data_IF_438760862587
#
_entry.id   IF_438760862587
#
_cell.length_a   1.000
_cell.length_b   1.000
_cell.length_c   1.000
_cell.angle_alpha   90.00
_cell.angle_beta   90.00
_cell.angle_gamma   90.00
#
_symmetry.space_group_name_H-M   'P 1'
#
loop_
_entity.id
_entity.type
_entity.pdbx_description
1 polymer ?
#
# COMPACT_ATOMS: atom_id res chain seq x y z
N UNK A 1 3.94 -46.66 -8.12
CA UNK A 1 2.95 -45.34 -8.13
C UNK A 1 2.48 -44.39 -9.22
N UNK A 2 1.90 -45.39 -10.05
CA UNK A 2 1.09 -44.87 -11.22
C UNK A 2 0.00 -44.82 -11.36
N UNK A 3 -0.44 -45.64 -10.90
CA UNK A 3 -2.00 -45.67 -10.96
C UNK A 3 -3.20 -45.08 -10.13
N UNK A 4 -2.71 -44.55 -9.39
CA UNK A 4 -3.25 -43.72 -8.31
C UNK A 4 -3.81 -42.63 -9.19
N UNK A 5 -2.31 -41.67 -9.98
CA UNK A 5 -3.04 -40.58 -10.73
C UNK A 5 -3.65 -40.53 -11.81
N UNK A 6 -3.98 -41.83 -12.38
CA UNK A 6 -4.71 -41.85 -13.45
C UNK A 6 -6.25 -41.95 -12.51
N UNK A 7 -6.65 -42.09 -11.83
CA UNK A 7 -7.52 -42.33 -10.95
C UNK A 7 -8.42 -41.13 -10.40
N UNK A 8 -7.57 -40.27 -10.45
CA UNK A 8 -7.90 -38.44 -10.15
C UNK A 8 -7.84 -37.72 -11.37
N UNK A 9 -7.30 -38.05 -12.57
CA UNK A 9 -7.88 -37.44 -13.56
C UNK A 9 -9.22 -37.58 -14.18
N UNK A 10 -10.16 -39.16 -13.90
CA UNK A 10 -11.25 -39.26 -14.22
C UNK A 10 -12.41 -38.92 -13.23
N UNK A 11 -11.71 -37.67 -12.24
CA UNK A 11 -12.88 -37.30 -11.33
C UNK A 11 -13.32 -36.35 -12.55
N UNK A 12 -12.50 -35.70 -13.30
CA UNK A 12 -13.48 -34.45 -14.26
C UNK A 12 -14.65 -34.88 -15.25
N UNK A 13 -14.97 -36.66 -15.36
CA UNK A 13 -15.96 -37.29 -16.06
C UNK A 13 -16.88 -37.56 -14.71
N UNK A 14 -17.05 -37.36 -13.90
CA UNK A 14 -17.91 -37.35 -12.97
C UNK A 14 -19.78 -36.20 -13.50
N UNK A 15 -20.39 -37.10 -13.37
CA UNK A 15 -21.82 -36.48 -13.83
C UNK A 15 -22.38 -35.30 -13.25
N UNK A 16 -22.84 -34.21 -13.66
CA UNK A 16 -22.91 -32.80 -13.34
C UNK A 16 -22.35 -31.88 -14.00
N UNK A 17 -20.60 -32.11 -14.48
CA UNK A 17 -19.87 -31.15 -14.78
C UNK A 17 -20.23 -30.57 -16.01
N UNK A 18 -20.80 -30.98 -17.15
CA UNK A 18 -20.99 -30.90 -18.41
C UNK A 18 -19.80 -30.98 -19.43
N UNK A 19 -18.67 -31.10 -18.49
CA UNK A 19 -17.26 -31.46 -19.66
C UNK A 19 -17.03 -32.07 -20.32
N UNK A 20 -17.95 -33.60 -19.99
CA UNK A 20 -17.80 -34.66 -20.96
C UNK A 20 -18.18 -34.20 -22.37
N UNK A 21 -19.31 -33.09 -22.42
CA UNK A 21 -20.15 -33.10 -23.67
C UNK A 21 -18.91 -32.34 -24.14
N UNK A 22 -18.85 -31.43 -24.11
CA UNK A 22 -17.94 -30.25 -24.43
C UNK A 22 -16.54 -30.62 -25.31
N UNK A 23 -16.46 -31.49 -24.30
CA UNK A 23 -14.57 -31.89 -24.84
C UNK A 23 -14.87 -33.26 -26.03
N UNK A 24 -15.92 -34.05 -26.01
CA UNK A 24 -15.87 -35.09 -27.21
C UNK A 24 -16.59 -34.14 -28.17
N UNK A 25 -17.20 -33.02 -28.21
CA UNK A 25 -17.47 -31.50 -29.08
C UNK A 25 -15.75 -31.19 -29.75
N UNK A 26 -15.10 -30.99 -29.14
CA UNK A 26 -13.54 -30.70 -29.25
C UNK A 26 -13.24 -31.83 -30.37
N UNK A 27 -12.98 -32.90 -29.87
CA UNK A 27 -12.85 -34.11 -30.38
C UNK A 27 -13.40 -34.89 -31.71
N UNK A 28 -14.33 -34.20 -31.62
CA UNK A 28 -15.31 -34.45 -32.86
C UNK A 28 -14.93 -33.94 -33.97
N UNK A 29 -14.72 -32.16 -33.54
CA UNK A 29 -14.57 -31.11 -34.33
C UNK A 29 -12.75 -31.76 -34.63
N UNK A 30 -11.88 -31.90 -34.02
CA UNK A 30 -10.77 -32.65 -34.47
C UNK A 30 -10.69 -33.52 -35.76
N UNK A 31 -11.90 -34.17 -35.79
CA UNK A 31 -11.73 -35.78 -36.57
C UNK A 31 -12.25 -34.89 -37.80
N UNK A 32 -13.38 -33.97 -37.95
CA UNK A 32 -14.11 -33.36 -39.01
C UNK A 32 -12.78 -32.99 -40.04
N UNK A 33 -11.89 -31.90 -39.12
CA UNK A 33 -10.80 -31.06 -39.65
C UNK A 33 -9.55 -32.27 -40.11
N UNK A 34 -9.63 -33.19 -39.52
CA UNK A 34 -8.62 -34.28 -40.26
C UNK A 34 -8.97 -34.98 -41.34
N UNK A 35 -10.88 -35.19 -41.55
CA UNK A 35 -11.12 -36.18 -42.56
C UNK A 35 -11.33 -35.04 -43.51
N UNK A 36 -11.52 -33.35 -43.37
CA UNK A 36 -11.70 -32.85 -44.83
C UNK A 36 -10.82 -32.55 -45.13
N UNK A 37 -9.06 -32.57 -44.46
CA UNK A 37 -7.87 -32.00 -44.94
C UNK A 37 -7.67 -33.46 -45.62
N UNK A 38 -7.82 -34.10 -45.23
CA UNK A 38 -7.68 -35.39 -46.18
C UNK A 38 -8.32 -35.46 -47.53
N UNK A 39 -9.41 -35.38 -47.37
CA UNK A 39 -10.67 -35.23 -48.34
C UNK A 39 -10.02 -33.88 -49.31
N UNK A 40 -9.12 -33.00 -49.22
CA UNK A 40 -9.00 -31.97 -49.75
C UNK A 40 -7.46 -31.76 -50.64
N UNK A 41 -7.10 -32.92 -49.61
CA UNK A 41 -5.46 -33.51 -50.36
C UNK A 41 -6.09 -34.53 -51.79
N UNK A 42 -6.69 -35.46 -51.43
CA UNK A 42 -7.09 -36.92 -52.39
C UNK A 42 -7.48 -36.45 -53.53
N UNK A 43 -7.33 -35.22 -54.12
CA UNK A 43 -7.43 -34.70 -55.36
C UNK A 43 -8.53 -35.24 -56.55
N UNK A 44 -9.55 -35.54 -55.48
CA UNK A 44 -10.94 -35.45 -56.00
C UNK A 44 -11.77 -34.39 -56.06
N UNK A 45 -12.55 -34.62 -57.13
CA UNK A 45 -13.37 -33.65 -58.32
C UNK A 45 -13.99 -31.90 -57.56
N UNK A 46 -13.70 -31.06 -58.33
CA UNK A 46 -14.58 -29.37 -57.86
C UNK A 46 -15.18 -29.56 -56.45
N UNK A 47 -16.10 -30.50 -56.60
CA UNK A 47 -17.31 -30.39 -56.02
C UNK A 47 -17.55 -31.25 -54.80
N UNK A 48 -15.94 -32.19 -54.36
CA UNK A 48 -15.13 -32.30 -52.89
C UNK A 48 -15.07 -31.58 -52.44
N UNK A 49 -14.24 -31.01 -53.19
CA UNK A 49 -13.11 -29.59 -52.53
C UNK A 49 -13.91 -28.82 -51.60
N UNK A 50 -14.91 -28.11 -52.61
CA UNK A 50 -16.24 -27.14 -51.29
C UNK A 50 -16.36 -27.95 -50.64
N UNK A 51 -17.07 -29.18 -50.88
CA UNK A 51 -17.92 -30.47 -49.21
C UNK A 51 -16.64 -29.97 -48.29
N UNK A 52 -15.55 -30.55 -48.61
CA UNK A 52 -14.56 -30.76 -47.54
C UNK A 52 -13.78 -29.17 -46.73
N UNK A 53 -13.89 -28.24 -47.81
CA UNK A 53 -13.74 -27.32 -47.12
C UNK A 53 -14.80 -26.68 -45.96
N UNK A 54 -16.10 -26.69 -46.17
CA UNK A 54 -17.27 -27.06 -44.97
C UNK A 54 -17.50 -27.90 -44.20
N UNK A 55 -16.63 -28.99 -44.09
CA UNK A 55 -16.31 -30.05 -43.19
C UNK A 55 -15.71 -29.64 -42.31
N UNK A 56 -14.35 -28.74 -42.77
CA UNK A 56 -13.33 -28.07 -41.78
C UNK A 56 -13.70 -26.88 -41.32
N UNK A 57 -14.72 -25.80 -41.82
CA UNK A 57 -14.76 -25.01 -41.07
C UNK A 57 -15.96 -25.37 -40.10
N UNK A 58 -16.70 -26.12 -40.49
CA UNK A 58 -17.60 -26.96 -39.20
C UNK A 58 -16.66 -27.48 -38.23
N UNK A 59 -15.50 -28.28 -38.56
CA UNK A 59 -14.92 -29.01 -37.34
C UNK A 59 -13.87 -27.95 -36.61
N UNK A 60 -13.55 -26.67 -37.26
CA UNK A 60 -13.14 -25.21 -36.72
C UNK A 60 -13.83 -24.80 -36.07
N UNK A 61 -14.92 -24.52 -35.76
CA UNK A 61 -16.22 -23.77 -35.30
C UNK A 61 -17.02 -25.00 -33.98
N UNK A 62 -16.69 -26.06 -34.17
CA UNK A 62 -16.57 -27.21 -32.99
C UNK A 62 -15.97 -27.47 -32.19
N UNK A 63 -14.48 -27.18 -32.53
CA UNK A 63 -13.38 -27.34 -31.68
C UNK A 63 -13.40 -25.98 -31.01
N UNK A 64 -13.38 -24.72 -31.45
CA UNK A 64 -13.67 -23.39 -30.94
C UNK A 64 -14.74 -23.21 -29.55
N UNK A 65 -16.17 -23.71 -30.03
CA UNK A 65 -17.08 -23.69 -29.66
C UNK A 65 -16.52 -24.75 -28.19
N UNK A 66 -16.22 -25.51 -28.38
CA UNK A 66 -16.22 -26.63 -27.44
C UNK A 66 -14.95 -26.45 -26.11
N UNK A 67 -14.20 -25.54 -26.75
CA UNK A 67 -13.03 -25.31 -26.11
C UNK A 67 -13.46 -24.14 -25.12
N UNK A 68 -14.10 -23.04 -25.82
CA UNK A 68 -15.36 -21.93 -25.20
C UNK A 68 -16.11 -22.20 -23.75
N UNK A 69 -16.32 -23.50 -23.87
CA UNK A 69 -17.98 -23.96 -23.12
C UNK A 69 -17.27 -25.17 -21.96
N UNK A 70 -15.99 -25.75 -22.36
CA UNK A 70 -15.16 -26.13 -21.59
C UNK A 70 -14.51 -24.84 -19.91
N UNK A 71 -13.79 -24.34 -21.01
CA UNK A 71 -13.42 -23.28 -20.08
C UNK A 71 -14.82 -22.12 -19.40
N UNK A 72 -15.79 -22.02 -20.11
CA UNK A 72 -16.44 -21.44 -18.96
C UNK A 72 -17.55 -22.63 -18.28
N UNK A 73 -17.63 -23.99 -18.17
CA UNK A 73 -17.62 -24.75 -17.26
C UNK A 73 -16.75 -24.74 -16.66
N UNK A 74 -15.56 -25.13 -16.43
CA UNK A 74 -14.23 -24.58 -15.13
C UNK A 74 -14.61 -23.32 -14.46
N UNK A 75 -14.84 -22.15 -14.87
CA UNK A 75 -14.69 -21.35 -14.27
C UNK A 75 -16.24 -20.84 -13.90
N UNK A 76 -17.11 -21.42 -13.68
CA UNK A 76 -18.52 -21.67 -13.46
C UNK A 76 -18.66 -22.69 -11.98
N UNK A 77 -17.41 -24.35 -12.34
CA UNK A 77 -17.30 -24.69 -11.51
C UNK A 77 -17.02 -24.22 -10.27
N UNK A 78 -15.29 -23.49 -10.27
CA UNK A 78 -14.67 -23.11 -9.14
C UNK A 78 -15.40 -22.20 -8.94
N UNK A 79 -16.18 -20.89 -9.39
CA UNK A 79 -16.30 -19.97 -9.03
C UNK A 79 -18.33 -19.79 -9.52
N UNK A 80 -18.93 -20.06 -8.90
CA UNK A 80 -20.22 -19.77 -9.33
C UNK A 80 -20.92 -18.70 -9.58
N UNK A 81 -20.46 -17.88 -8.88
CA UNK A 81 -21.07 -15.97 -8.78
C UNK A 81 -19.76 -14.92 -8.80
N UNK A 82 -18.45 -15.06 -9.53
CA UNK A 82 -17.57 -14.00 -9.86
C UNK A 82 -16.97 -14.43 -10.98
N UNK A 83 -17.67 -14.96 -12.27
CA UNK A 83 -16.97 -14.84 -13.31
C UNK A 83 -16.34 -13.59 -13.90
N UNK A 84 -16.81 -12.59 -14.31
CA UNK A 84 -16.53 -11.18 -14.29
C UNK A 84 -15.20 -10.59 -13.02
N UNK A 85 -16.08 -10.70 -11.90
CA UNK A 85 -14.62 -10.18 -11.06
C UNK A 85 -13.39 -10.87 -11.38
N UNK A 86 -13.07 -12.38 -11.74
CA UNK A 86 -11.82 -12.75 -11.73
C UNK A 86 -11.61 -11.73 -13.41
N UNK A 87 -11.81 -12.05 -13.75
CA UNK A 87 -10.93 -11.35 -15.48
C UNK A 87 -10.64 -9.79 -15.26
N UNK A 88 -12.08 -9.10 -14.68
CA UNK A 88 -11.20 -7.84 -14.25
C UNK A 88 -9.98 -7.77 -12.99
N UNK A 89 -10.34 -9.05 -11.57
CA UNK A 89 -9.23 -8.64 -10.93
C UNK A 89 -7.83 -9.32 -11.40
N UNK A 90 -7.79 -10.30 -12.61
CA UNK A 90 -6.40 -10.37 -13.39
C UNK A 90 -5.86 -9.38 -13.98
N UNK A 91 -6.96 -8.96 -14.78
CA UNK A 91 -6.83 -7.88 -15.65
C UNK A 91 -5.62 -6.66 -14.93
N UNK A 92 -6.74 -6.25 -13.73
CA UNK A 92 -6.15 -5.72 -12.79
C UNK A 92 -5.28 -5.52 -12.38
N UNK A 93 -4.67 -7.31 -11.68
CA UNK A 93 -3.33 -7.49 -11.28
C UNK A 93 -2.32 -6.96 -12.16
N UNK A 94 -2.43 -7.13 -13.69
CA UNK A 94 -0.99 -7.18 -14.49
C UNK A 94 -1.04 -5.57 -14.83
N UNK A 95 -2.44 -4.88 -14.69
CA UNK A 95 -2.01 -3.52 -14.97
C UNK A 95 -1.23 -2.71 -13.40
N UNK A 96 -1.45 -3.34 -12.30
CA UNK A 96 -1.06 -2.46 -11.17
C UNK A 96 0.68 -3.10 -11.05
N UNK A 97 1.07 -4.20 -11.45
CA UNK A 97 2.23 -4.26 -11.62
C UNK A 97 3.11 -3.64 -12.53
N UNK A 98 2.61 -3.43 -13.25
CA UNK A 98 3.44 -2.13 -14.58
C UNK A 98 3.16 -0.69 -13.83
N UNK A 99 2.64 -0.62 -12.65
CA UNK A 99 2.20 0.31 -12.03
C UNK A 99 3.67 1.33 -11.41
N UNK A 100 3.74 2.96 -11.22
CA UNK A 100 5.01 3.10 -10.88
C UNK A 100 5.10 2.38 -9.48
N UNK A 101 6.58 2.12 -9.05
CA UNK A 101 7.18 2.11 -8.09
C UNK A 101 7.56 3.06 -6.89
N UNK A 102 6.21 3.22 -6.08
CA UNK A 102 6.34 3.99 -5.08
C UNK A 102 6.60 3.96 -3.53
N UNK A 103 7.22 4.59 -3.13
CA UNK A 103 7.88 4.84 -1.58
C UNK A 103 7.34 6.09 -1.14
N UNK A 104 6.52 5.43 0.61
CA UNK A 104 5.82 6.48 1.05
C UNK A 104 6.74 5.89 2.37
N UNK A 105 6.77 7.33 3.22
CA UNK A 105 7.43 7.78 3.76
C UNK A 105 6.74 8.08 5.16
N UNK A 106 6.41 7.40 6.70
CA UNK A 106 5.72 7.99 7.37
C UNK A 106 5.13 7.41 8.60
N UNK A 107 4.23 7.36 9.17
CA UNK A 107 3.71 6.18 10.26
C UNK A 107 1.84 7.17 10.30
N UNK A 108 1.68 6.31 11.38
CA UNK A 108 0.12 6.63 11.81
C UNK A 108 -0.78 6.61 10.61
N UNK A 109 -2.16 6.81 10.59
CA UNK A 109 -3.30 6.91 10.56
C UNK A 109 -3.30 7.47 8.90
N UNK A 110 -2.77 8.74 8.62
CA UNK A 110 -2.49 9.42 7.76
C UNK A 110 -2.10 8.46 6.85
N UNK A 111 -0.47 7.80 6.63
CA UNK A 111 0.02 6.96 5.86
C UNK A 111 -0.96 6.27 5.47
N UNK A 112 -1.62 5.12 6.58
CA UNK A 112 -1.78 3.87 5.78
C UNK A 112 -3.59 5.01 5.15
N UNK A 113 -4.04 5.58 5.09
CA UNK A 113 -5.30 5.84 4.10
C UNK A 113 -4.68 6.98 2.92
N UNK A 114 -3.58 6.95 2.53
CA UNK A 114 -2.79 7.21 1.66
C UNK A 114 -2.32 5.62 0.93
N UNK A 115 -2.08 4.68 1.74
CA UNK A 115 -1.64 3.50 1.39
C UNK A 115 -3.05 2.54 0.79
N UNK A 116 -3.68 2.62 1.32
CA UNK A 116 -5.20 2.44 0.70
C UNK A 116 -6.08 3.06 -0.50
N UNK A 117 -5.71 4.17 -0.47
CA UNK A 117 -5.81 4.49 -2.12
C UNK A 117 -4.80 4.60 -3.09
N UNK A 118 -3.94 4.69 -2.85
CA UNK A 118 -2.22 4.04 -3.64
C UNK A 118 -2.16 2.62 -4.59
N UNK A 119 -2.86 1.58 -3.48
CA UNK A 119 -3.05 -0.10 -3.91
C UNK A 119 -3.72 -0.01 -5.18
N UNK A 120 -4.81 1.29 -5.38
CA UNK A 120 -5.97 0.57 -6.16
C UNK A 120 -5.25 1.51 -7.67
N UNK A 121 -3.66 2.02 -7.63
CA UNK A 121 -3.11 2.24 -8.78
C UNK A 121 -1.93 1.58 -8.91
N UNK A 122 -1.40 0.94 -7.85
CA UNK A 122 -0.14 0.04 -8.23
C UNK A 122 0.15 -0.94 -7.34
N UNK A 123 0.87 -1.84 -7.31
CA UNK A 123 1.16 -2.86 -6.63
C UNK A 123 3.00 -2.91 -6.11
N UNK A 124 3.31 -1.81 -6.70
CA UNK A 124 4.92 -1.09 -6.73
C UNK A 124 4.77 -0.40 -5.09
N UNK A 125 4.20 -0.81 -4.39
CA UNK A 125 4.43 0.24 -2.92
C UNK A 125 5.48 -0.03 -2.22
N UNK A 126 5.68 0.71 -1.30
CA UNK A 126 6.79 0.41 -0.19
C UNK A 126 6.67 1.44 0.76
N UNK A 127 6.02 1.09 1.71
CA UNK A 127 5.88 1.57 3.19
C UNK A 127 6.89 1.56 3.80
N UNK A 128 7.79 2.95 4.20
CA UNK A 128 8.89 2.75 5.35
C UNK A 128 8.09 3.45 6.29
N UNK A 129 7.86 2.65 7.42
CA UNK A 129 7.91 2.78 8.38
C UNK A 129 8.54 3.61 9.96
N UNK A 130 8.11 4.48 10.72
CA UNK A 130 9.18 4.68 12.11
C UNK A 130 8.75 3.42 13.18
N UNK A 131 9.63 3.38 13.66
CA UNK A 131 9.64 2.45 15.06
C UNK A 131 9.70 2.60 16.57
N UNK A 132 9.76 3.94 16.72
CA UNK A 132 10.28 4.90 17.71
C UNK A 132 9.14 5.07 18.53
N UNK A 133 7.92 4.43 17.96
CA UNK A 133 6.75 4.76 18.89
C UNK A 133 6.43 4.02 20.73
N UNK A 134 5.92 4.86 21.34
CA UNK A 134 5.68 4.48 22.93
C UNK A 134 4.94 4.29 23.49
N UNK A 135 3.71 4.63 22.69
CA UNK A 135 2.01 4.89 23.07
C UNK A 135 1.42 3.84 23.01
N UNK A 136 0.45 3.65 24.20
CA UNK A 136 -1.18 3.07 24.12
C UNK A 136 -0.34 1.36 24.08
N UNK A 137 -1.04 0.44 23.26
CA UNK A 137 -0.36 -0.86 23.27
C UNK A 137 0.77 -1.39 22.94
N UNK A 138 1.38 -0.44 21.45
CA UNK A 138 2.50 -0.80 20.60
C UNK A 138 4.04 -0.17 22.13
N UNK A 139 3.98 0.43 23.06
CA UNK A 139 4.68 1.09 24.16
C UNK A 139 4.49 0.02 24.90
N UNK A 140 3.46 -0.59 25.75
CA UNK A 140 3.18 -1.62 26.98
C UNK A 140 4.06 -3.20 25.98
N UNK A 141 3.44 -3.55 24.76
CA UNK A 141 4.50 -4.64 23.98
C UNK A 141 5.56 -4.38 23.64
N UNK A 142 6.41 -3.20 23.80
CA UNK A 142 7.61 -2.88 23.32
C UNK A 142 8.08 -2.96 24.71
N UNK A 143 7.72 -2.78 25.86
CA UNK A 143 8.40 -3.01 27.36
C UNK A 143 8.42 -4.09 27.84
N UNK A 144 7.25 -4.71 27.87
CA UNK A 144 6.88 -6.30 27.98
C UNK A 144 7.66 -7.43 27.40
N UNK A 145 7.98 -7.20 26.45
CA UNK A 145 8.92 -8.71 25.33
C UNK A 145 9.90 -8.11 24.33
N UNK A 146 10.11 -6.82 24.90
CA UNK A 146 11.34 -6.20 24.11
C UNK A 146 11.28 -6.34 22.81
N UNK A 147 10.30 -5.86 22.17
CA UNK A 147 10.45 -5.60 20.65
C UNK A 147 9.83 -4.40 20.19
N UNK A 148 9.93 -4.55 18.90
CA UNK A 148 9.88 -3.21 18.30
C UNK A 148 8.35 -2.82 18.45
N UNK A 149 7.67 -1.35 18.09
CA UNK A 149 6.23 -1.15 18.23
C UNK A 149 5.67 -1.49 17.06
N UNK A 150 4.84 -2.39 17.23
CA UNK A 150 4.34 -2.82 15.99
C UNK A 150 3.23 -2.19 15.40
N UNK A 151 2.65 -1.19 15.80
CA UNK A 151 1.41 -0.14 16.08
C UNK A 151 1.30 0.31 14.43
N UNK A 152 2.65 1.01 14.04
CA UNK A 152 2.23 1.45 12.82
C UNK A 152 2.71 0.63 11.35
N UNK A 153 3.35 -0.29 11.95
CA UNK A 153 3.38 -1.10 10.85
C UNK A 153 2.26 -1.81 10.56
N UNK A 154 1.03 -2.41 11.87
CA UNK A 154 0.30 -2.96 11.24
C UNK A 154 -0.96 -2.20 11.20
N UNK A 155 -0.98 -0.65 10.93
CA UNK A 155 -1.93 -0.26 10.01
C UNK A 155 -1.35 -0.41 8.84
N UNK A 156 -0.47 -0.18 8.46
CA UNK A 156 0.15 -0.31 6.91
C UNK A 156 -0.04 -1.65 6.42
N UNK A 157 0.44 -2.50 7.26
CA UNK A 157 -0.31 -4.10 6.62
C UNK A 157 -2.28 -4.09 6.40
N UNK A 158 -2.48 -3.60 6.90
CA UNK A 158 -3.99 -3.56 7.19
C UNK A 158 -4.61 -2.60 5.86
N UNK A 159 -3.80 -1.62 5.75
CA UNK A 159 -4.15 -0.85 4.49
C UNK A 159 -3.84 -1.45 3.41
N UNK A 160 -3.04 -2.33 3.45
CA UNK A 160 -2.14 -2.89 1.84
C UNK A 160 -2.83 -4.11 1.75
N UNK A 161 -3.33 -4.65 2.44
CA UNK A 161 -4.24 -6.29 2.51
C UNK A 161 -5.52 -5.97 1.69
N UNK A 162 -5.02 -7.17 0.95
CA UNK A 162 -5.97 -7.65 -0.37
C UNK A 162 -7.30 -8.56 0.27
N UNK A 163 -7.03 -9.24 1.74
CA UNK A 163 -7.49 -9.87 2.58
C UNK A 163 -9.33 -9.51 2.68
N UNK A 164 -9.52 -10.84 3.25
CA UNK A 164 -10.99 -11.14 3.44
C UNK A 164 -12.04 -9.81 4.48
N UNK A 165 -12.52 -9.12 4.10
CA UNK A 165 -13.48 -8.25 5.39
C UNK A 165 -13.16 -8.37 6.93
N UNK A 166 -13.45 -9.85 7.24
CA UNK A 166 -13.09 -10.42 8.11
C UNK A 166 -12.20 -10.61 9.24
N UNK A 167 -10.73 -10.64 8.26
CA UNK A 167 -9.27 -10.53 8.62
C UNK A 167 -8.95 -9.28 8.75
N UNK A 168 -8.94 -8.01 7.69
CA UNK A 168 -8.57 -7.11 8.09
C UNK A 168 -9.43 -6.23 9.71
N UNK A 169 -10.71 -6.55 9.72
CA UNK A 169 -11.61 -6.37 11.01
C UNK A 169 -10.31 -7.18 12.55
N UNK A 170 -10.18 -8.54 12.42
CA UNK A 170 -9.26 -9.08 13.05
C UNK A 170 -8.35 -8.30 13.37
N UNK A 171 -7.61 -7.70 12.55
CA UNK A 171 -5.99 -7.19 13.01
C UNK A 171 -6.62 -5.84 13.46
N UNK A 172 -7.64 -5.36 13.20
CA UNK A 172 -7.29 -4.12 13.90
C UNK A 172 -8.48 -4.23 15.17
N UNK A 173 -9.55 -5.24 15.66
CA UNK A 173 -9.52 -5.61 16.83
C UNK A 173 -9.12 -5.34 18.54
N UNK A 174 -9.65 -4.39 19.39
CA UNK A 174 -9.24 -3.82 20.18
C UNK A 174 -10.08 -4.57 21.34
N UNK A 175 -9.49 -5.11 22.48
CA UNK A 175 -9.95 -5.63 23.43
C UNK A 175 -10.39 -4.60 24.27
N UNK A 176 -11.75 -4.41 24.69
CA UNK A 176 -12.65 -3.90 25.92
C UNK A 176 -12.00 -4.01 26.90
N UNK A 177 -12.63 -3.28 28.19
CA UNK A 177 -12.34 -3.33 29.40
C UNK A 177 -13.03 -4.70 30.15
N UNK A 178 -12.31 -4.78 31.26
CA UNK A 178 -12.23 -6.28 32.43
C UNK A 178 -11.61 -7.40 31.81
N UNK A 179 -11.10 -7.28 30.83
CA UNK A 179 -10.14 -8.33 30.29
C UNK A 179 -8.29 -8.12 30.96
N UNK A 180 -7.49 -8.70 31.08
CA UNK A 180 -6.23 -8.73 31.04
C UNK A 180 -5.50 -8.07 29.55
N UNK A 181 -6.29 -8.33 28.69
CA UNK A 181 -5.84 -7.79 27.74
C UNK A 181 -6.22 -6.21 27.34
N UNK A 182 -7.18 -5.71 28.86
CA UNK A 182 -7.35 -4.43 27.79
C UNK A 182 -6.48 -3.48 27.74
N UNK A 183 -7.36 -3.00 26.05
CA UNK A 183 -6.57 -1.92 25.51
C UNK A 183 -5.75 -2.35 24.44
N UNK A 184 -5.42 -3.45 24.54
CA UNK A 184 -4.40 -4.59 23.78
C UNK A 184 -4.65 -4.49 22.15
N UNK A 185 -4.60 -4.59 20.95
CA UNK A 185 -4.97 -4.44 19.71
C UNK A 185 -4.55 -6.46 19.18
N UNK A 186 -5.47 -6.54 18.83
CA UNK A 186 -5.09 -7.65 18.52
C UNK A 186 -3.91 -8.12 17.06
N UNK A 187 -3.90 -7.49 15.96
CA UNK A 187 -3.04 -7.27 15.22
C UNK A 187 -1.61 -6.65 15.97
N UNK A 188 -1.44 -5.86 17.04
CA UNK A 188 -0.36 -5.74 17.76
C UNK A 188 0.86 -7.26 18.46
N UNK A 189 -0.68 -8.22 19.04
CA UNK A 189 -0.37 -8.86 19.53
C UNK A 189 0.04 -10.23 18.20
N UNK A 190 -0.40 -10.30 17.54
CA UNK A 190 0.15 -11.30 16.24
C UNK A 190 1.08 -10.53 16.15
N UNK A 191 1.71 -9.44 15.72
CA UNK A 191 3.10 -9.05 15.27
C UNK A 191 4.12 -9.46 16.20
N UNK A 192 3.65 -9.30 17.55
CA UNK A 192 5.12 -9.39 18.78
C UNK A 192 4.76 -10.81 18.57
N UNK A 193 3.66 -11.58 18.44
CA UNK A 193 3.92 -13.45 18.61
C UNK A 193 4.56 -13.62 17.43
N UNK A 194 4.73 -13.66 15.95
CA UNK A 194 5.10 -13.58 14.96
C UNK A 194 7.17 -13.26 15.04
N UNK A 195 7.23 -12.22 16.08
CA UNK A 195 8.72 -11.99 16.43
C UNK A 195 8.79 -12.73 16.75
N UNK A 196 8.85 -13.03 17.91
CA UNK A 196 8.78 -14.30 19.16
C UNK A 196 9.22 -15.32 18.18
N UNK A 197 8.48 -16.02 17.50
CA UNK A 197 8.44 -17.47 16.86
C UNK A 197 9.34 -17.26 15.37
N UNK A 198 9.30 -15.92 14.89
CA UNK A 198 10.54 -16.39 14.05
C UNK A 198 11.80 -15.49 14.37
N UNK A 199 12.25 -14.90 16.05
CA UNK A 199 13.29 -14.97 15.85
C UNK A 199 13.83 -13.11 15.50
N UNK A 200 13.21 -12.52 14.56
CA UNK A 200 13.52 -11.36 14.63
C UNK A 200 12.06 -10.33 13.89
N UNK A 201 12.25 -8.97 13.66
CA UNK A 201 10.70 -8.15 13.78
C UNK A 201 10.94 -8.09 12.32
N UNK A 202 12.11 -8.01 11.30
CA UNK A 202 11.79 -7.98 9.43
C UNK A 202 11.20 -9.36 9.29
N UNK A 203 11.50 -10.49 9.93
CA UNK A 203 10.96 -11.76 9.53
C UNK A 203 9.57 -11.75 9.88
N UNK A 204 9.29 -11.31 10.95
CA UNK A 204 7.96 -11.17 11.22
C UNK A 204 6.91 -10.45 10.58
N UNK A 205 7.21 -9.00 10.20
CA UNK A 205 6.53 -8.35 9.30
C UNK A 205 6.70 -8.85 8.01
N UNK A 206 7.61 -9.86 7.16
CA UNK A 206 7.63 -10.42 5.89
C UNK A 206 6.25 -11.69 6.10
N UNK A 207 6.51 -12.59 6.88
CA UNK A 207 5.57 -13.36 7.57
C UNK A 207 4.21 -12.89 7.53
N UNK A 208 4.03 -11.98 7.98
CA UNK A 208 2.56 -11.63 8.48
C UNK A 208 2.27 -10.24 6.95
N UNK A 209 2.90 -10.43 6.05
CA UNK A 209 2.45 -9.59 5.02
C UNK A 209 1.85 -10.92 3.88
N UNK A 210 2.86 -11.77 4.28
CA UNK A 210 1.67 -13.29 3.53
C UNK A 210 0.67 -13.29 3.58
N UNK A 211 0.26 -13.61 5.35
CA UNK A 211 -0.84 -14.02 5.90
C UNK A 211 -2.03 -12.89 5.41
N UNK A 212 -1.77 -11.70 5.37
CA UNK A 212 -2.67 -10.95 4.91
C UNK A 212 -3.05 -10.11 3.39
N UNK A 213 -1.55 -11.27 2.70
CA UNK A 213 -1.98 -11.08 1.28
C UNK A 213 -1.99 -9.75 0.84
N UNK A 214 -0.81 -9.17 1.07
CA UNK A 214 -0.70 -7.33 1.35
C UNK A 214 -0.11 -7.21 -0.76
N UNK A 215 -0.85 -6.05 -0.98
CA UNK A 215 -0.36 -5.44 -2.03
C UNK A 215 1.02 -4.58 -1.80
N UNK A 216 2.26 -4.81 -2.07
CA UNK A 216 3.07 -4.15 -1.79
C UNK A 216 4.37 -4.44 -0.55
N UNK A 217 4.93 -3.91 0.16
CA UNK A 217 5.41 -4.36 1.04
C UNK A 217 5.55 -2.85 2.12
N UNK A 218 5.68 -3.24 3.36
CA UNK A 218 6.14 -2.72 4.62
C UNK A 218 7.31 -2.64 5.20
N UNK A 219 8.07 -1.85 5.33
CA UNK A 219 9.39 -2.24 6.03
C UNK A 219 9.95 -1.29 6.67
N UNK A 220 10.16 -1.63 7.93
CA UNK A 220 10.75 -0.59 9.14
C UNK A 220 11.98 0.31 8.99
N UNK A 221 11.85 1.20 8.61
CA UNK A 221 12.95 2.33 8.81
C UNK A 221 14.04 1.84 9.55
N UNK A 222 14.46 1.62 10.86
CA UNK A 222 15.35 0.58 11.23
C UNK A 222 15.04 -0.73 11.84
N UNK A 223 15.60 -1.38 12.13
CA UNK A 223 15.34 -2.63 12.94
C UNK A 223 16.26 -2.49 14.67
N UNK A 224 16.69 -0.89 14.67
CA UNK A 224 17.39 -0.90 16.51
C UNK A 224 16.62 -0.22 16.61
N UNK A 225 16.34 -0.52 18.43
CA UNK A 225 15.64 -0.37 18.91
C UNK A 225 16.00 1.37 19.62
N UNK A 226 15.02 2.52 19.02
CA UNK A 226 15.22 3.72 19.04
C UNK A 226 13.86 4.80 19.61
N UNK A 227 14.48 5.74 20.58
CA UNK A 227 13.54 6.86 21.59
C UNK A 227 13.54 7.70 20.64
N UNK A 228 12.53 8.51 20.21
CA UNK A 228 12.15 9.52 19.97
C UNK A 228 12.52 10.57 21.05
N UNK A 229 13.44 11.65 20.71
CA UNK A 229 13.79 12.72 21.69
C UNK A 229 13.39 14.28 21.14
N UNK A 230 13.17 15.08 21.77
CA UNK A 230 12.50 16.37 21.39
C UNK A 230 12.87 17.73 22.43
N UNK A 231 13.99 18.22 21.45
CA UNK A 231 14.75 19.65 22.04
C UNK A 231 13.76 20.56 22.06
N UNK A 232 13.35 21.84 23.13
CA UNK A 232 12.11 22.18 23.14
C UNK A 232 12.80 23.97 22.74
N UNK A 233 12.25 24.77 22.57
CA UNK A 233 12.68 26.13 22.18
C UNK A 233 13.13 26.54 23.54
N UNK A 234 12.88 26.65 24.59
CA UNK A 234 13.12 26.47 25.89
C UNK A 234 14.38 26.02 26.36
N UNK A 235 14.93 25.21 25.77
CA UNK A 235 15.83 24.17 26.44
C UNK A 235 15.96 22.82 26.61
N UNK A 236 14.23 22.71 27.40
CA UNK A 236 14.02 21.47 27.99
C UNK A 236 13.76 20.26 26.68
N UNK A 237 13.82 19.05 27.11
CA UNK A 237 13.76 17.96 26.34
C UNK A 237 12.56 17.03 26.84
N UNK A 238 11.73 16.81 25.77
CA UNK A 238 11.12 15.48 26.00
C UNK A 238 11.44 14.23 25.57
N UNK A 239 11.60 13.10 26.24
CA UNK A 239 11.89 11.61 25.54
C UNK A 239 10.53 10.52 25.56
N UNK A 240 10.36 10.32 24.88
CA UNK A 240 9.39 9.47 24.23
C UNK A 240 8.65 9.94 22.59
N UNK A 241 7.87 9.48 22.56
CA UNK A 241 6.77 9.73 20.81
C UNK A 241 6.04 10.26 21.73
N UNK A 242 5.23 9.80 22.95
CA UNK A 242 4.34 10.16 23.73
C UNK A 242 4.19 11.14 24.56
N UNK A 243 4.88 11.69 24.81
CA UNK A 243 5.55 12.84 25.30
C UNK A 243 5.66 14.46 24.99
N UNK A 244 6.07 13.83 23.49
CA UNK A 244 6.19 15.43 22.77
C UNK A 244 4.98 16.33 22.91
N UNK A 245 3.97 15.83 22.40
CA UNK A 245 2.60 16.38 22.03
C UNK A 245 2.33 16.90 24.01
N UNK A 246 2.52 15.99 24.54
CA UNK A 246 2.15 16.32 26.22
C UNK A 246 2.98 17.72 27.07
N UNK A 247 4.08 17.99 26.31
CA UNK A 247 4.94 18.91 26.87
C UNK A 247 4.21 20.32 26.81
N UNK A 248 3.55 20.50 25.54
CA UNK A 248 3.11 21.37 24.83
C UNK A 248 3.79 22.70 24.61
N UNK A 249 4.98 22.66 24.26
CA UNK A 249 6.32 23.60 24.18
C UNK A 249 6.28 23.58 22.63
N UNK A 250 6.95 24.62 21.82
CA UNK A 250 7.30 24.23 20.89
C UNK A 250 8.88 23.49 20.53
N UNK A 251 8.23 22.37 19.79
CA UNK A 251 9.89 21.75 18.87
C UNK A 251 11.03 22.27 18.42
N UNK A 252 11.78 22.43 18.83
CA UNK A 252 12.96 23.41 18.00
C UNK A 252 13.86 21.94 17.43
N UNK A 253 13.94 21.08 18.15
CA UNK A 253 14.60 20.07 16.98
C UNK A 253 14.16 18.42 17.88
N UNK A 254 14.67 17.50 16.77
CA UNK A 254 14.43 15.81 16.83
C UNK A 254 15.27 15.58 16.94
N UNK A 255 15.64 14.07 17.32
CA UNK A 255 16.67 12.87 17.58
C UNK A 255 16.30 11.83 17.73
N UNK A 256 17.11 10.98 17.22
CA UNK A 256 16.85 9.63 17.61
C UNK A 256 18.40 9.04 18.61
N UNK A 257 17.24 8.18 19.70
CA UNK A 257 18.45 7.33 20.77
C UNK A 257 18.32 5.93 20.76
N UNK A 258 19.14 5.36 20.24
CA UNK A 258 20.95 6.31 20.05
C UNK A 258 20.85 6.17 19.10
N UNK A 259 21.86 7.59 19.21
CA UNK A 259 22.23 7.65 17.68
C UNK A 259 23.10 7.01 16.37
N UNK A 260 22.98 7.06 15.47
CA UNK A 260 23.55 6.15 14.41
C UNK A 260 22.92 4.99 14.31
N UNK A 261 21.51 5.63 14.38
CA UNK A 261 20.71 3.54 14.21
C UNK A 261 20.57 3.74 12.67
N UNK A 262 20.83 2.60 12.62
CA UNK A 262 21.32 1.93 11.06
C UNK A 262 19.62 1.33 10.19
N UNK A 263 19.61 2.18 9.01
CA UNK A 263 18.48 1.60 8.21
C UNK A 263 18.47 0.02 7.93
N UNK A 264 17.44 -0.26 7.81
CA UNK A 264 17.13 -1.74 6.83
C UNK A 264 17.37 -1.60 5.69
N UNK A 265 18.10 -2.79 4.51
CA UNK A 265 18.33 -2.68 3.65
C UNK A 265 17.76 -2.90 2.82
N UNK A 266 16.18 -3.25 2.88
CA UNK A 266 14.82 -3.14 1.87
C UNK A 266 14.67 -1.60 2.07
N UNK A 267 14.88 -0.52 3.15
CA UNK A 267 14.34 0.47 2.85
C UNK A 267 15.47 1.34 2.22
N UNK A 268 16.73 0.93 2.21
CA UNK A 268 17.75 1.92 1.09
C UNK A 268 17.26 1.31 -0.90
N UNK A 269 16.80 0.19 -0.67
CA UNK A 269 16.85 -0.44 -2.15
C UNK A 269 15.52 0.46 -2.52
N UNK A 270 14.79 0.13 -1.64
CA UNK A 270 13.52 0.75 -2.04
C UNK A 270 13.82 2.36 -2.40
N UNK A 271 14.57 3.10 -1.92
CA UNK A 271 14.36 4.12 -2.02
C UNK A 271 14.94 4.44 -2.95
N UNK A 272 16.31 3.63 -3.81
CA UNK A 272 17.07 3.50 -4.85
C UNK A 272 16.02 3.78 -6.10
N UNK A 273 15.64 2.36 -6.13
CA UNK A 273 14.41 1.88 -7.26
C UNK A 273 13.29 2.65 -7.34
N UNK A 274 12.89 3.45 -6.53
CA UNK A 274 11.85 4.53 -6.70
C UNK A 274 11.45 5.39 -7.50
N UNK A 275 10.27 5.03 -8.63
CA UNK A 275 9.66 6.17 -9.44
C UNK A 275 9.14 7.27 -8.96
N UNK A 276 8.55 7.53 -7.55
CA UNK A 276 8.31 8.63 -6.23
C UNK A 276 8.84 8.11 -5.03
N UNK A 277 9.05 9.16 -4.35
CA UNK A 277 9.11 9.17 -2.90
C UNK A 277 7.91 10.16 -2.22
N UNK A 278 7.01 9.75 -1.42
CA UNK A 278 5.99 10.55 -0.69
C UNK A 278 5.89 10.38 0.69
N UNK A 279 6.25 11.55 1.33
CA UNK A 279 6.69 11.71 3.03
C UNK A 279 5.20 12.54 3.56
N UNK A 280 5.03 11.07 4.23
CA UNK A 280 3.24 11.54 4.70
C UNK A 280 2.48 11.21 3.87
N UNK A 281 1.04 11.65 4.27
CA UNK A 281 0.91 12.33 5.33
C UNK A 281 0.96 11.79 6.38
N UNK A 282 1.10 12.58 8.02
CA UNK A 282 1.27 12.09 9.59
C UNK A 282 1.79 13.16 10.50
N UNK A 283 1.92 12.68 11.88
CA UNK A 283 2.66 14.06 11.97
C UNK A 283 3.93 14.42 11.81
N UNK A 284 4.22 15.28 11.68
CA UNK A 284 5.55 16.06 10.79
C UNK A 284 6.92 15.38 12.14
N UNK A 285 6.87 15.69 13.40
CA UNK A 285 7.53 15.44 14.17
C UNK A 285 8.10 13.77 14.99
N UNK A 286 6.77 13.06 14.93
CA UNK A 286 6.13 12.24 15.81
C UNK A 286 6.06 10.74 14.13
N UNK A 287 5.61 11.10 13.21
CA UNK A 287 5.36 9.96 11.82
C UNK A 287 6.82 10.53 11.29
N UNK A 288 6.49 11.70 10.54
CA UNK A 288 7.73 11.76 9.39
C UNK A 288 8.94 11.42 10.04
N UNK A 289 9.50 12.75 10.53
CA UNK A 289 10.63 13.09 10.74
C UNK A 289 11.55 11.92 11.23
N UNK A 290 10.71 11.54 12.34
CA UNK A 290 11.80 9.83 12.72
C UNK A 290 12.38 8.83 11.81
N UNK A 291 11.64 8.63 10.34
CA UNK A 291 12.09 8.20 9.78
C UNK A 291 13.52 9.00 9.03
N UNK A 292 13.51 10.18 8.36
CA UNK A 292 14.69 10.58 8.19
C UNK A 292 15.45 10.78 9.05
N UNK A 293 15.52 10.75 10.10
CA UNK A 293 16.49 10.81 11.08
C UNK A 293 17.38 9.19 10.69
N UNK A 294 16.96 8.17 10.65
CA UNK A 294 17.67 7.18 10.46
C UNK A 294 18.65 7.33 9.75
N UNK A 295 20.20 6.41 10.15
CA UNK A 295 21.26 6.86 9.12
C UNK A 295 20.88 6.87 7.69
N UNK A 296 21.48 7.52 6.60
CA UNK A 296 21.52 7.25 5.31
C UNK A 296 19.85 7.71 4.76
N UNK A 297 18.61 7.18 5.04
CA UNK A 297 17.90 7.68 4.64
C UNK A 297 17.45 8.86 3.82
N UNK A 298 17.56 10.19 4.54
CA UNK A 298 17.05 11.22 4.14
C UNK A 298 18.49 11.85 2.68
N UNK A 299 19.87 11.25 3.09
CA UNK A 299 20.77 11.54 1.87
C UNK A 299 20.37 10.83 0.90
N UNK A 300 19.98 9.39 0.82
CA UNK A 300 19.50 8.36 -0.49
C UNK A 300 18.24 8.98 -1.15
N UNK A 301 17.24 9.56 -0.01
CA UNK A 301 15.84 10.42 -1.00
C UNK A 301 16.56 11.36 -1.77
N UNK A 302 17.49 12.31 -1.15
CA UNK A 302 17.90 13.20 -1.70
C UNK A 302 18.61 12.80 -3.48
N UNK A 303 19.72 11.85 -3.11
CA UNK A 303 20.58 11.75 -4.02
C UNK A 303 19.52 10.80 -5.11
N UNK A 304 18.28 10.33 -4.82
CA UNK A 304 17.64 9.56 -5.74
C UNK A 304 16.95 10.96 -6.82
N UNK A 305 16.46 10.05 -8.01
CA UNK A 305 15.88 10.63 -9.14
C UNK A 305 14.52 11.00 -9.56
N UNK A 306 13.83 9.86 -8.37
CA UNK A 306 12.49 9.82 -8.23
C UNK A 306 11.72 11.76 -8.01
N UNK A 307 10.59 11.15 -8.21
CA UNK A 307 10.14 12.45 -7.76
C UNK A 307 9.23 12.62 -6.37
N UNK A 308 10.19 13.41 -5.24
CA UNK A 308 9.92 13.77 -4.22
C UNK A 308 8.65 15.31 -4.10
N UNK A 309 8.06 14.14 -3.16
CA UNK A 309 6.59 15.17 -2.60
C UNK A 309 6.40 15.10 -1.18
N UNK A 310 5.81 15.59 -0.60
CA UNK A 310 5.86 16.18 0.18
C UNK A 310 3.91 16.28 0.85
N UNK A 311 2.98 15.33 1.43
CA UNK A 311 2.14 15.67 1.96
C UNK A 311 1.52 16.11 3.12
N UNK A 312 1.45 17.90 2.80
CA UNK A 312 1.36 18.69 3.94
C UNK A 312 -0.18 18.39 5.01
N UNK A 313 0.27 18.70 6.60
CA UNK A 313 -0.68 18.16 7.40
C UNK A 313 -1.41 19.13 6.92
N UNK A 314 -3.11 18.90 7.00
CA UNK A 314 -4.33 19.76 7.14
C UNK A 314 -4.71 20.86 7.87
N UNK A 315 -4.33 20.12 9.21
CA UNK A 315 -4.40 20.98 10.51
C UNK A 315 -3.27 20.82 11.35
N UNK A 316 -3.21 22.09 11.92
CA UNK A 316 -1.96 21.75 13.24
C UNK A 316 -2.06 21.16 14.20
N UNK A 317 -1.14 20.62 14.52
CA UNK A 317 -1.20 19.38 15.96
C UNK A 317 -0.69 19.87 17.15
N UNK A 318 -1.43 20.04 18.50
CA UNK A 318 -1.51 20.81 19.37
C UNK A 318 0.02 20.10 19.97
N UNK A 319 0.82 20.98 20.38
CA UNK A 319 2.42 20.55 20.73
C UNK A 319 3.41 20.05 19.78
N UNK A 320 2.98 20.10 18.61
CA UNK A 320 3.79 20.10 17.58
C UNK A 320 3.76 20.85 17.03
N UNK A 321 3.09 21.06 15.62
CA UNK A 321 2.87 22.72 15.11
C UNK A 321 2.33 23.15 14.92
N UNK A 322 2.18 24.30 16.09
CA UNK A 322 1.09 25.53 16.48
C UNK A 322 1.39 26.11 15.85
N UNK A 323 0.43 26.27 14.95
CA UNK A 323 0.60 27.99 14.15
C UNK A 323 1.09 28.00 12.72
N UNK A 324 1.82 26.29 12.48
CA UNK A 324 2.49 26.46 11.41
C UNK A 324 1.54 26.46 9.63
N UNK A 325 2.23 27.31 8.94
CA UNK A 325 1.81 27.16 7.80
C UNK A 325 2.63 26.16 7.06
N UNK A 326 1.97 25.63 6.01
CA UNK A 326 2.95 24.32 5.27
C UNK A 326 4.47 25.07 4.62
N UNK A 327 5.00 26.22 4.52
CA UNK A 327 5.58 26.77 4.42
C UNK A 327 7.11 26.57 5.62
N UNK A 328 6.37 26.17 7.00
CA UNK A 328 6.91 26.46 8.01
C UNK A 328 6.56 24.55 8.23
N UNK A 329 6.12 23.74 7.61
CA UNK A 329 6.11 22.11 8.07
C UNK A 329 7.54 21.59 6.77
N UNK A 330 7.68 22.58 5.63
CA UNK A 330 8.31 21.89 4.91
C UNK A 330 9.86 22.46 5.40
N UNK A 331 9.78 23.84 6.03
CA UNK A 331 10.79 24.27 6.31
C UNK A 331 11.48 23.27 7.44
N UNK A 332 10.83 22.80 8.53
CA UNK A 332 10.78 22.25 9.83
C UNK A 332 11.56 20.49 8.85
N UNK A 333 11.08 20.33 7.94
CA UNK A 333 11.87 18.99 7.27
C UNK A 333 13.07 19.65 6.82
N UNK A 334 13.54 20.49 6.07
CA UNK A 334 14.90 20.64 5.38
C UNK A 334 15.70 21.56 6.60
N UNK A 335 15.67 22.23 7.66
CA UNK A 335 16.20 22.10 8.71
C UNK A 335 16.65 20.76 9.44
N UNK A 336 16.10 19.97 9.75
CA UNK A 336 16.44 18.58 10.56
C UNK A 336 17.29 17.67 8.92
N UNK A 337 16.98 17.99 7.92
CA UNK A 337 17.51 16.93 6.61
C UNK A 337 18.71 17.86 6.12
N UNK A 338 18.22 18.15 4.91
CA UNK A 338 18.79 18.80 3.76
C UNK A 338 17.65 19.68 2.75
N UNK A 339 18.11 20.80 1.89
CA UNK A 339 17.53 21.10 0.66
C UNK A 339 17.36 20.07 -0.43
N UNK A 340 16.61 20.12 -1.03
CA UNK A 340 16.27 18.92 -2.04
C UNK A 340 15.65 18.02 -2.10
N UNK A 341 15.32 17.48 -0.35
CA UNK A 341 14.60 16.57 0.35
C UNK A 341 12.68 16.27 -0.44
N UNK A 342 12.52 17.26 -0.91
CA UNK A 342 10.62 17.50 -1.16
C UNK A 342 10.78 19.11 -2.91
N UNK A 343 10.86 18.15 -3.33
CA UNK A 343 10.20 18.50 -4.58
C UNK A 343 9.10 19.42 -5.07
N UNK A 344 7.93 18.74 -4.44
CA UNK A 344 6.85 19.06 -4.54
C UNK A 344 5.81 19.06 -3.26
N UNK A 345 5.04 20.14 -3.13
CA UNK A 345 4.36 20.18 -1.42
C UNK A 345 2.71 20.28 -1.61
N UNK A 346 2.29 18.81 -1.56
CA UNK A 346 0.54 19.06 -2.10
C UNK A 346 -0.01 19.76 -0.52
N UNK A 347 -1.03 20.74 -1.21
CA UNK A 347 -1.65 21.43 -0.16
C UNK A 347 -2.95 21.01 -0.42
N UNK A 348 -3.91 21.07 0.75
CA UNK A 348 -5.06 21.24 0.71
C UNK A 348 -5.71 22.78 0.88
N UNK A 349 -6.57 22.91 -0.41
CA UNK A 349 -6.79 24.19 -0.08
C UNK A 349 -8.60 23.92 -0.26
N UNK A 350 -9.12 22.33 0.06
CA UNK A 350 -10.34 22.45 0.31
C UNK A 350 -11.13 23.38 1.34
N UNK A 351 -12.42 23.20 1.56
CA UNK A 351 -13.15 24.25 2.49
C UNK A 351 -13.78 22.77 3.10
N UNK A 352 -13.58 23.56 4.65
CA UNK A 352 -14.06 23.19 5.65
C UNK A 352 -15.23 23.72 5.68
N UNK A 353 -16.35 22.89 6.49
CA UNK A 353 -17.25 23.40 7.18
C UNK A 353 -17.17 24.02 8.55
N UNK A 354 -17.50 25.09 9.08
CA UNK A 354 -16.83 26.50 10.32
C UNK A 354 -17.06 25.41 11.54
N UNK A 355 -18.23 24.71 11.91
CA UNK A 355 -18.42 23.82 12.93
C UNK A 355 -17.12 22.82 12.97
N UNK A 356 -16.88 22.25 11.88
CA UNK A 356 -15.65 21.24 12.40
C UNK A 356 -14.49 21.94 12.81
N UNK A 357 -14.27 23.35 11.72
CA UNK A 357 -12.90 24.31 12.48
C UNK A 357 -13.15 24.49 13.78
N UNK A 358 -14.45 24.77 13.89
CA UNK A 358 -14.46 25.39 15.51
C UNK A 358 -14.36 24.37 16.97
N UNK A 359 -14.73 23.51 16.69
CA UNK A 359 -14.27 21.71 17.00
C UNK A 359 -12.90 21.73 17.39
N UNK A 360 -11.75 21.84 15.76
CA UNK A 360 -10.83 21.47 15.76
C UNK A 360 -9.79 22.87 16.52
N UNK A 361 -10.35 24.23 17.06
CA UNK A 361 -9.78 25.04 17.57
C UNK A 361 -10.20 24.81 19.10
N UNK A 362 -11.22 24.49 19.53
CA UNK A 362 -11.34 24.29 20.74
C UNK A 362 -10.11 23.28 21.34
N UNK A 363 -9.83 22.55 20.59
CA UNK A 363 -8.59 21.12 20.57
C UNK A 363 -7.43 21.65 20.69
N UNK A 364 -7.10 23.14 20.10
CA UNK A 364 -5.79 23.63 20.21
C UNK A 364 -5.10 23.28 18.42
N UNK A 365 -6.18 23.14 17.86
CA UNK A 365 -5.66 22.83 16.32
C UNK A 365 -6.19 23.75 14.82
N UNK A 366 -5.38 24.30 14.43
CA UNK A 366 -6.02 25.09 12.86
C UNK A 366 -5.50 24.75 12.06
N UNK A 367 -6.23 24.91 10.62
CA UNK A 367 -6.51 24.69 9.49
C UNK A 367 -5.00 25.12 9.27
N UNK A 368 -4.09 24.62 8.27
CA UNK A 368 -2.71 24.98 7.59
C UNK A 368 -3.07 25.48 6.67
N UNK A 369 -2.19 26.92 6.38
CA UNK A 369 -2.34 27.69 5.47
C UNK A 369 -1.42 27.15 4.19
N UNK A 370 -1.49 27.44 3.33
CA UNK A 370 -1.09 26.61 1.83
C UNK A 370 0.46 27.64 1.56
N UNK A 371 -0.01 28.83 1.57
CA UNK A 371 1.43 29.83 1.74
C UNK A 371 2.07 29.37 0.59
N UNK A 372 1.81 29.39 -0.82
CA UNK A 372 2.12 28.58 -1.90
C UNK A 372 3.29 29.53 -2.56
N UNK A 373 3.51 30.52 -1.94
CA UNK A 373 4.58 31.75 -2.39
C UNK A 373 5.68 31.24 -1.65
N UNK A 374 5.72 31.07 -0.23
CA UNK A 374 6.76 30.64 0.63
C UNK A 374 7.12 29.07 0.28
N UNK A 375 6.89 28.64 -0.18
CA UNK A 375 6.65 26.99 -1.08
C UNK A 375 7.75 27.41 -1.79
N UNK A 376 7.23 28.09 -2.70
CA UNK A 376 8.19 28.46 -3.60
C UNK A 376 10.00 28.95 -3.25
N UNK A 377 9.99 30.05 -2.57
CA UNK A 377 10.92 30.77 -2.11
C UNK A 377 12.07 29.14 -1.37
N UNK A 378 11.34 28.20 -0.87
CA UNK A 378 12.06 27.01 -0.56
C UNK A 378 12.36 26.46 -1.34
N UNK A 379 12.04 26.69 -2.80
CA UNK A 379 12.43 25.85 -4.09
C UNK A 379 11.54 24.71 -4.05
N UNK A 380 10.41 24.42 -3.59
CA UNK A 380 8.99 23.69 -4.32
C UNK A 380 8.21 24.05 -4.18
N UNK A 381 7.60 23.16 -5.27
CA UNK A 381 6.42 23.07 -6.27
C UNK A 381 5.18 23.21 -5.27
N UNK A 382 4.21 24.11 -5.07
CA UNK A 382 2.97 23.45 -4.30
C UNK A 382 2.27 22.80 -5.48
N UNK A 383 1.10 21.82 -4.83
CA UNK A 383 0.05 21.61 -5.31
C UNK A 383 -1.11 21.70 -4.85
N UNK A 384 -1.88 22.68 -5.28
CA UNK A 384 -2.82 22.98 -4.04
C UNK A 384 -4.36 22.22 -5.07
N UNK A 385 -4.75 21.38 -3.65
CA UNK A 385 -5.82 20.71 -4.35
C UNK A 385 -7.22 20.63 -2.91
N UNK A 386 -8.55 19.88 -3.54
CA UNK A 386 -9.45 19.37 -2.65
C UNK A 386 -9.31 18.26 -2.03
N UNK A 387 -8.06 17.78 -1.33
CA UNK A 387 -7.82 16.62 -0.86
C UNK A 387 -8.56 16.13 0.80
N UNK A 388 -9.24 16.84 0.92
CA UNK A 388 -10.10 16.38 2.46
C UNK A 388 -11.57 15.60 1.77
N UNK A 389 -11.61 14.70 3.09
CA UNK A 389 -13.03 13.81 3.53
C UNK A 389 -13.32 14.16 4.48
N UNK A 390 -14.28 14.48 5.18
CA UNK A 390 -15.08 15.05 6.44
C UNK A 390 -16.12 14.08 6.62
N UNK A 391 -15.67 12.99 7.55
CA UNK A 391 -16.85 12.35 8.61
C UNK A 391 -17.15 13.03 10.26
N UNK A 392 -16.24 11.84 10.90
CA UNK A 392 -16.10 12.39 12.53
C UNK A 392 -14.93 13.64 12.58
N UNK A 393 -13.74 13.50 11.68
CA UNK A 393 -12.69 13.77 11.89
C UNK A 393 -12.36 14.65 10.09
N UNK A 394 -11.56 15.80 9.99
CA UNK A 394 -10.91 16.23 8.30
C UNK A 394 -9.81 14.82 8.57
N UNK A 395 -10.05 14.38 7.47
CA UNK A 395 -9.21 13.64 6.97
C UNK A 395 -8.56 14.10 4.99
N UNK A 396 -7.11 13.34 4.70
CA UNK A 396 -7.34 12.97 3.57
C UNK A 396 -8.11 12.24 2.32
N UNK A 397 -8.72 12.57 1.67
CA UNK A 397 -9.14 11.70 0.43
C UNK A 397 -8.34 11.38 0.06
N UNK A 398 -8.63 9.73 -0.04
CA UNK A 398 -7.50 8.73 0.28
C UNK A 398 -7.45 8.64 -1.56
N UNK A 399 -8.73 8.92 -2.57
CA UNK A 399 -8.39 8.71 -3.84
C UNK A 399 -8.02 9.73 -4.42
N UNK A 400 -8.32 10.59 -3.82
CA UNK A 400 -7.70 11.71 -4.59
C UNK A 400 -6.52 12.08 -4.78
N UNK A 401 -5.84 11.75 -3.23
CA UNK A 401 -4.38 12.18 -3.15
C UNK A 401 -3.63 11.06 -3.77
N UNK A 402 -3.96 9.90 -3.73
CA UNK A 402 -3.26 8.80 -4.37
C UNK A 402 -3.55 9.34 -5.53
N UNK A 403 -4.50 9.26 -6.72
CA UNK A 403 -4.46 10.17 -8.24
C UNK A 403 -3.75 11.10 -8.47
N UNK A 404 -3.79 12.06 -7.64
CA UNK A 404 -2.53 13.17 -7.48
C UNK A 404 -1.02 12.77 -7.60
N UNK A 405 -0.93 11.87 -7.01
CA UNK A 405 0.52 11.13 -6.83
C UNK A 405 1.06 10.49 -7.95
N UNK A 406 -0.22 9.75 -8.35
CA UNK A 406 0.08 9.04 -9.94
C UNK A 406 0.12 9.56 -10.76
N UNK A 407 -0.99 10.48 -11.33
CA UNK A 407 -0.61 11.67 -12.47
C UNK A 407 0.84 12.27 -12.62
N UNK A 408 1.59 12.31 -10.95
CA UNK A 408 2.55 13.89 -10.98
C UNK A 408 3.08 12.57 -11.72
N UNK A 409 3.89 11.85 -11.04
CA UNK A 409 4.64 10.48 -11.61
C UNK A 409 4.59 10.17 -13.09
N UNK A 410 3.34 9.96 -13.28
CA UNK A 410 3.11 9.56 -15.00
C UNK A 410 3.32 11.09 -15.97
N UNK A 411 2.86 12.04 -15.03
CA UNK A 411 3.51 13.23 -16.24
C UNK A 411 5.01 13.57 -16.37
N UNK A 412 5.41 13.69 -15.07
CA UNK A 412 7.34 13.43 -15.50
C UNK A 412 8.27 12.53 -15.50
N UNK A 413 7.15 11.38 -15.69
CA UNK A 413 8.02 10.06 -16.39
C UNK A 413 7.53 10.76 -18.26
N UNK A 414 6.27 11.10 -18.45
CA UNK A 414 6.23 11.03 -20.03
C UNK A 414 6.96 12.09 -20.42
N UNK A 415 7.47 13.45 -19.37
CA UNK A 415 7.98 14.49 -19.90
C UNK A 415 9.65 14.36 -19.96
N UNK A 416 10.12 12.72 -19.57
CA UNK A 416 11.72 11.92 -19.57
C UNK A 416 11.94 11.31 -20.96
N UNK A 417 10.65 11.15 -21.27
CA UNK A 417 10.79 9.69 -22.48
C UNK A 417 10.26 10.75 -23.87
#
# INVERSE_FOLDING_TARGET
>A
MSGVKILKAFKWLYPGMRVKRWSLLAVFGVIMVSMGFVMVISEQASRSKTFAAVIVIIGILAIVTGIKRIIKSFVTILLPQREEELVDKVYNKLILEKGPKVVVVGGGTGLSMLLHGLKEYTSNITAIVTVADDGGSSGRLRQDFDVLPPGDIRNCLVALADAEPLMAKLFQFRFGDGTELKGHNFGNLFITAMTKVTGNFDAAIKESSKVLVIRGRVVPSTLDNVTLVAQHLDGTESVGESQIPKARKPVKRISLRPDGSKPTHEALEAIRKADAIVLGPGSLYTSIMPNLLVDKIYQEIIASKAVKAYVCNVMTQRGETDGYKASDHLRAIIEHTAPGIVDYCIVNTGRIPEEILQRYKEEGANCVIADSENLKKLKCRAIEAHIVTIKDYVRHDSEKLAKIIVDLVNSLKKARA
#
